data_IF_636550454748
#
_entry.id   IF_636550454748
#
_cell.length_a   1.000
_cell.length_b   1.000
_cell.length_c   1.000
_cell.angle_alpha   90.00
_cell.angle_beta   90.00
_cell.angle_gamma   90.00
#
_symmetry.space_group_name_H-M   'P 1'
#
loop_
_entity.id
_entity.type
_entity.pdbx_description
1 polymer ?
#
# COMPACT_ATOMS: atom_id res chain seq x y z
N UNK A 1 10.64 11.50 -1.80
CA UNK A 1 10.98 10.92 -0.52
C UNK A 1 10.79 12.02 1.05
N UNK A 2 12.24 12.17 0.78
CA UNK A 2 12.32 13.10 2.07
C UNK A 2 11.43 14.30 2.63
N UNK A 3 10.64 15.34 1.64
CA UNK A 3 9.73 16.40 1.77
C UNK A 3 8.62 15.35 2.25
N UNK A 4 8.37 14.44 1.51
CA UNK A 4 7.45 13.95 1.95
C UNK A 4 7.38 12.86 3.60
N UNK A 5 8.28 12.31 3.84
CA UNK A 5 8.15 12.05 5.23
C UNK A 5 8.73 13.27 5.93
N UNK A 6 9.19 14.42 5.99
CA UNK A 6 9.08 15.34 6.80
C UNK A 6 7.55 16.26 6.92
N UNK A 7 7.03 16.39 5.95
CA UNK A 7 5.79 16.51 5.88
C UNK A 7 4.48 15.82 6.81
N UNK A 8 4.86 14.05 6.71
CA UNK A 8 4.28 13.39 7.78
C UNK A 8 4.51 13.14 9.03
N UNK A 9 5.78 13.41 8.97
CA UNK A 9 6.31 14.04 10.88
C UNK A 9 5.77 15.40 11.36
N UNK A 10 5.77 16.24 10.19
CA UNK A 10 4.86 17.74 10.37
C UNK A 10 3.47 17.44 11.12
N UNK A 11 2.91 16.18 10.20
CA UNK A 11 1.33 16.02 10.33
C UNK A 11 1.18 15.57 11.42
N UNK A 12 2.01 14.62 11.73
CA UNK A 12 1.52 13.79 13.49
C UNK A 12 2.29 14.06 14.41
N UNK A 13 2.66 15.65 14.31
CA UNK A 13 3.60 16.40 15.23
C UNK A 13 2.18 17.76 16.21
N UNK A 14 1.89 18.41 14.68
CA UNK A 14 0.37 19.06 15.15
C UNK A 14 -0.84 18.44 14.80
N UNK A 15 -1.28 17.79 14.57
CA UNK A 15 -2.50 16.74 14.29
C UNK A 15 -2.11 15.53 14.82
N UNK A 16 -1.66 15.15 16.29
CA UNK A 16 -1.38 13.66 16.97
C UNK A 16 -2.53 13.02 16.86
N UNK A 17 -3.72 13.19 16.53
CA UNK A 17 -4.67 12.43 16.91
C UNK A 17 -5.30 11.78 15.22
N UNK A 18 -4.57 12.83 14.50
CA UNK A 18 -5.50 12.91 13.25
C UNK A 18 -4.64 11.45 12.24
N UNK A 19 -3.26 11.45 12.27
CA UNK A 19 -2.69 9.95 11.67
C UNK A 19 -2.84 8.77 12.79
N UNK A 20 -3.89 8.21 13.43
CA UNK A 20 -4.15 7.20 14.33
C UNK A 20 -4.50 6.44 13.15
N UNK A 21 -4.61 5.01 13.36
CA UNK A 21 -5.22 3.90 12.74
C UNK A 21 -6.66 4.15 11.88
N UNK A 22 -7.07 5.41 11.76
CA UNK A 22 -8.29 5.88 11.22
C UNK A 22 -7.62 7.12 10.21
N UNK A 23 -6.97 7.66 10.21
CA UNK A 23 -6.51 9.33 10.26
C UNK A 23 -5.61 9.36 8.73
N UNK A 24 -4.83 7.93 8.72
CA UNK A 24 -3.58 7.62 7.40
C UNK A 24 -4.73 7.57 6.32
N UNK A 25 -6.11 7.47 6.04
CA UNK A 25 -6.42 7.59 4.71
C UNK A 25 -6.65 8.95 4.05
N UNK A 26 -6.51 9.13 2.76
CA UNK A 26 -6.97 10.42 2.08
C UNK A 26 -6.00 11.27 2.34
N UNK A 27 -5.07 10.89 3.06
CA UNK A 27 -3.64 12.57 3.58
C UNK A 27 -3.75 13.30 2.49
N UNK A 28 -3.50 12.85 1.36
CA UNK A 28 -3.06 13.73 0.33
C UNK A 28 -4.03 15.12 0.02
N UNK A 29 -5.31 14.76 0.64
CA UNK A 29 -6.31 15.62 0.56
C UNK A 29 -6.24 17.05 1.44
N UNK A 30 -5.30 17.13 2.42
CA UNK A 30 -4.71 17.54 3.50
C UNK A 30 -3.27 17.87 3.28
N UNK A 31 -2.83 17.59 2.46
CA UNK A 31 -1.25 17.73 1.98
C UNK A 31 -0.93 18.04 0.38
N UNK A 32 -0.73 19.33 0.46
CA UNK A 32 0.10 19.14 -0.90
C UNK A 32 1.07 18.91 -1.21
N UNK A 33 2.04 18.57 -0.54
CA UNK A 33 3.54 17.50 -0.98
C UNK A 33 2.96 16.48 -0.98
N UNK A 34 1.90 15.80 -0.15
CA UNK A 34 1.42 14.57 -0.77
C UNK A 34 0.41 13.92 -1.73
N UNK A 35 -0.17 15.48 -2.23
CA UNK A 35 -0.66 15.46 -3.54
C UNK A 35 0.09 15.07 -4.59
N UNK A 36 1.12 16.28 -4.69
CA UNK A 36 2.05 15.92 -5.62
C UNK A 36 2.74 14.96 -5.65
N UNK A 37 3.14 13.56 -5.05
CA UNK A 37 2.93 11.89 -5.56
C UNK A 37 2.17 11.62 -5.68
N UNK A 38 1.01 11.61 -5.28
CA UNK A 38 -0.75 11.18 -6.13
C UNK A 38 -0.28 11.97 -7.59
N UNK A 39 0.22 13.09 -8.07
CA UNK A 39 0.11 13.59 -9.45
C UNK A 39 1.55 13.65 -10.04
N UNK A 40 2.15 12.55 -9.38
CA UNK A 40 3.78 12.60 -10.24
C UNK A 40 3.62 12.06 -11.63
N UNK A 41 4.39 13.07 -12.50
CA UNK A 41 4.52 12.72 -13.55
C UNK A 41 5.20 11.09 -14.05
N UNK A 42 5.96 10.58 -13.19
CA UNK A 42 6.58 9.12 -13.23
C UNK A 42 6.11 8.45 -13.23
N UNK A 43 4.87 8.52 -11.65
CA UNK A 43 3.99 7.35 -11.28
C UNK A 43 2.85 7.21 -12.50
N UNK A 44 2.14 8.59 -12.93
CA UNK A 44 0.92 8.31 -14.03
C UNK A 44 1.71 7.86 -15.37
N UNK A 45 3.12 8.57 -15.72
CA UNK A 45 2.85 7.79 -17.03
C UNK A 45 3.13 6.23 -17.48
N UNK A 46 3.74 5.73 -15.84
CA UNK A 46 3.59 3.85 -15.77
C UNK A 46 2.70 3.76 -15.41
N UNK A 47 1.31 4.57 -14.77
CA UNK A 47 -0.11 3.62 -14.42
C UNK A 47 -0.60 3.98 -15.98
N UNK A 48 -0.49 4.91 -16.89
CA UNK A 48 -1.23 5.48 -17.98
C UNK A 48 -0.95 4.02 -19.13
N UNK A 49 0.78 3.62 -18.98
CA UNK A 49 1.46 2.72 -19.44
C UNK A 49 0.23 1.07 -19.61
N UNK A 50 -0.44 1.02 -18.12
CA UNK A 50 -0.83 0.13 -17.79
C UNK A 50 -2.40 -0.14 -17.82
N UNK A 51 -3.22 1.12 -18.12
CA UNK A 51 -4.51 1.31 -17.97
C UNK A 51 -5.03 2.39 -18.79
N UNK A 52 -4.44 2.65 -19.43
CA UNK A 52 -4.69 4.02 -20.45
C UNK A 52 -4.86 5.31 -20.18
N UNK A 53 -5.11 6.17 -20.79
CA UNK A 53 -5.25 7.53 -20.85
C UNK A 53 -6.58 7.83 -19.37
N UNK A 54 -6.76 8.95 -18.87
CA UNK A 54 -8.23 8.80 -18.50
C UNK A 54 -7.92 8.49 -16.63
N UNK A 55 -6.64 8.59 -16.39
CA UNK A 55 -6.87 7.94 -14.72
C UNK A 55 -7.32 9.15 -13.58
N UNK A 56 -8.46 8.01 -12.99
CA UNK A 56 -8.78 8.62 -11.75
C UNK A 56 -8.22 8.18 -10.37
N UNK A 57 -7.89 8.75 -9.25
CA UNK A 57 -7.35 8.29 -8.07
C UNK A 57 -8.76 8.38 -6.91
N UNK A 58 -8.63 7.05 -6.82
CA UNK A 58 -9.61 6.66 -5.86
C UNK A 58 -9.40 7.09 -4.33
N UNK A 59 -8.33 6.65 -4.03
CA UNK A 59 -7.88 6.56 -2.38
C UNK A 59 -6.42 6.94 -1.76
N UNK A 60 -5.67 7.10 -0.65
CA UNK A 60 -4.30 6.91 -0.56
C UNK A 60 -4.69 6.65 0.73
N UNK A 61 -3.41 5.69 1.30
CA UNK A 61 -2.96 4.89 2.89
C UNK A 61 -1.81 5.41 2.94
N UNK A 62 -1.32 5.60 4.46
CA UNK A 62 -0.47 5.90 4.87
C UNK A 62 0.01 4.20 5.86
N UNK A 63 1.37 3.75 5.34
CA UNK A 63 1.39 2.17 6.23
C UNK A 63 2.46 2.32 6.49
N UNK A 64 2.63 2.73 7.86
CA UNK A 64 3.28 3.14 8.99
C UNK A 64 3.68 1.73 9.70
N UNK A 65 4.87 1.80 9.77
CA UNK A 65 5.73 0.16 10.89
C UNK A 65 6.55 0.88 11.57
N UNK A 66 6.52 1.40 13.15
CA UNK A 66 7.03 1.84 13.67
C UNK A 66 8.60 0.89 14.30
N UNK A 67 9.56 0.89 14.44
CA UNK A 67 10.59 0.34 14.89
C UNK A 67 10.24 -1.17 16.40
N UNK A 68 10.17 -2.23 15.71
CA UNK A 68 9.65 -3.28 16.59
C UNK A 68 8.18 -3.81 17.17
N UNK A 69 7.59 -3.03 16.53
CA UNK A 69 6.18 -2.91 16.70
C UNK A 69 5.65 -4.53 16.12
N UNK A 70 4.60 -5.09 16.20
CA UNK A 70 4.39 -6.15 16.26
C UNK A 70 3.07 -6.32 14.91
N UNK A 71 2.84 -5.18 14.28
CA UNK A 71 2.03 -4.70 13.14
C UNK A 71 2.46 -5.44 11.74
N UNK A 72 1.21 -6.27 11.12
CA UNK A 72 1.82 -6.62 9.79
C UNK A 72 0.54 -6.20 8.86
N UNK A 73 0.39 -6.95 7.65
CA UNK A 73 -0.68 -6.57 6.50
C UNK A 73 -0.89 -8.42 6.17
N UNK A 74 -1.70 -8.81 6.66
CA UNK A 74 -1.94 -10.18 5.93
C UNK A 74 -2.22 -10.13 4.82
N UNK A 75 -1.71 -11.55 4.17
CA UNK A 75 -2.10 -11.69 2.64
C UNK A 75 -3.47 -11.43 2.49
N UNK A 76 -3.98 -10.80 1.27
CA UNK A 76 -5.21 -10.43 0.96
C UNK A 76 -4.60 -9.86 -0.91
N UNK A 77 -6.09 -9.89 -1.83
CA UNK A 77 -6.18 -9.33 -2.82
C UNK A 77 -6.95 -7.93 -2.50
N UNK A 78 -6.38 -6.95 -3.09
CA UNK A 78 -6.94 -5.06 -3.35
C UNK A 78 -8.58 -5.35 -3.81
N UNK A 79 -9.09 -6.66 -4.66
CA UNK A 79 -10.00 -6.28 -5.17
C UNK A 79 -11.16 -6.71 -4.32
N UNK A 80 -10.44 -7.30 -3.40
CA UNK A 80 -11.74 -7.87 -2.43
C UNK A 80 -12.34 -6.50 -1.71
N UNK A 81 -11.45 -5.41 -1.66
CA UNK A 81 -11.73 -4.04 -0.64
C UNK A 81 -12.60 -3.32 -1.78
N UNK A 82 -12.42 -3.32 -2.77
CA UNK A 82 -12.74 -2.09 -4.05
C UNK A 82 -13.76 -3.37 -5.03
N UNK A 83 -14.83 -2.93 -5.02
CA UNK A 83 -15.69 -3.73 -5.61
C UNK A 83 -15.96 -3.22 -6.84
N UNK A 84 -14.56 -2.90 -8.41
CA UNK A 84 -14.68 -2.92 -9.39
C UNK A 84 -14.77 -3.50 -9.98
N UNK A 85 -15.31 -3.10 -11.28
CA UNK A 85 -15.47 -4.32 -12.49
C UNK A 85 -15.53 -3.84 -13.53
N UNK A 86 -14.47 -4.03 -14.67
CA UNK A 86 -13.62 -5.02 -14.74
C UNK A 86 -12.55 -4.73 -14.02
N UNK A 87 -11.39 -5.08 -13.47
CA UNK A 87 -10.38 -5.05 -12.90
C UNK A 87 -9.45 -4.21 -13.02
N UNK A 88 -9.51 -3.00 -14.07
CA UNK A 88 -8.92 -1.82 -15.18
C UNK A 88 -8.06 -0.89 -13.95
N UNK A 89 -7.40 -1.42 -13.20
CA UNK A 89 -6.72 -0.05 -12.36
C UNK A 89 -5.36 -0.65 -11.45
N UNK A 90 -5.03 -0.30 -11.08
CA UNK A 90 -3.34 -0.25 -10.60
C UNK A 90 -3.29 0.48 -9.01
N UNK A 91 -2.85 -0.61 -8.56
CA UNK A 91 -2.36 0.43 -6.85
C UNK A 91 -0.94 0.42 -7.34
N UNK A 92 -0.39 1.51 -6.42
CA UNK A 92 0.91 2.22 -6.49
C UNK A 92 1.45 2.39 -4.93
N UNK A 93 2.27 1.88 -4.58
CA UNK A 93 3.16 1.53 -3.46
C UNK A 93 4.09 2.71 -3.50
N UNK A 94 4.44 3.29 -2.95
CA UNK A 94 5.53 4.62 -2.88
C UNK A 94 6.65 4.58 -1.80
N UNK A 95 7.45 3.99 -1.38
CA UNK A 95 8.52 3.93 -0.37
C UNK A 95 8.84 5.36 -0.12
N UNK A 96 8.29 5.40 1.01
CA UNK A 96 8.71 7.08 1.80
C UNK A 96 10.12 6.82 2.38
N UNK A 97 10.46 5.72 2.59
CA UNK A 97 11.75 5.22 3.32
C UNK A 97 11.87 3.92 2.81
N UNK A 98 13.52 4.09 3.28
CA UNK A 98 13.64 2.18 2.73
C UNK A 98 12.51 1.18 3.08
N UNK A 99 12.39 0.04 2.47
CA UNK A 99 11.49 -0.90 2.72
C UNK A 99 12.48 -2.01 2.24
N UNK A 100 12.53 -3.09 3.21
CA UNK A 100 13.13 -4.01 3.07
C UNK A 100 12.94 -5.41 3.66
N UNK A 101 13.49 -6.46 3.85
CA UNK A 101 12.83 -7.85 5.18
C UNK A 101 12.98 -7.43 6.52
N UNK A 102 13.71 -6.83 6.58
CA UNK A 102 14.26 -6.15 7.68
C UNK A 102 12.83 -5.77 8.73
N UNK A 103 12.56 -4.35 8.17
CA UNK A 103 11.66 -3.96 8.56
C UNK A 103 10.11 -3.93 7.96
N UNK A 104 10.02 -4.96 7.17
CA UNK A 104 8.38 -5.79 6.59
C UNK A 104 7.85 -4.99 5.68
N UNK A 105 9.08 -5.32 4.70
CA UNK A 105 8.58 -5.19 3.15
C UNK A 105 7.63 -5.93 2.91
N UNK A 106 6.69 -5.09 1.74
CA UNK A 106 5.48 -6.00 1.17
C UNK A 106 6.03 -7.65 0.31
N UNK A 107 5.37 -8.21 0.54
CA UNK A 107 5.82 -9.51 0.44
C UNK A 107 4.25 -10.17 -1.18
N UNK A 108 4.88 -10.78 -1.78
CA UNK A 108 3.79 -10.79 -3.53
C UNK A 108 4.31 -11.98 -3.63
N UNK A 109 2.71 -12.86 -4.04
CA UNK A 109 2.73 -14.07 -4.37
C UNK A 109 2.71 -14.17 -6.39
N UNK A 110 4.03 -14.24 -6.86
CA UNK A 110 3.81 -14.40 -8.20
C UNK A 110 2.46 -14.82 -8.94
N UNK A 111 1.84 -14.33 -10.16
CA UNK A 111 0.83 -15.14 -11.09
C UNK A 111 -0.27 -15.13 -10.17
N UNK A 112 -0.72 -15.22 -8.91
CA UNK A 112 -1.73 -15.08 -8.73
C UNK A 112 -3.13 -14.07 -8.36
N UNK A 113 -2.78 -13.34 -9.41
CA UNK A 113 -3.81 -12.38 -9.77
C UNK A 113 -4.46 -13.03 -10.37
N UNK A 114 -3.74 -14.01 -11.20
CA UNK A 114 -5.44 -14.52 -12.67
C UNK A 114 -6.51 -15.47 -11.70
N UNK A 115 -6.27 -15.75 -10.37
CA UNK A 115 -7.38 -15.95 -9.84
C UNK A 115 -8.04 -14.78 -8.79
N UNK A 116 -8.86 -14.77 -8.43
CA UNK A 116 -9.65 -14.01 -7.37
C UNK A 116 -9.95 -15.03 -6.16
N UNK A 117 -8.86 -14.83 -5.32
CA UNK A 117 -8.93 -16.22 -4.17
C UNK A 117 -9.92 -15.96 -3.19
N UNK A 118 -10.60 -17.01 -2.27
CA UNK A 118 -11.26 -16.84 -0.89
C UNK A 118 -10.57 -16.26 -0.11
N UNK A 119 -11.69 -14.89 0.74
CA UNK A 119 -10.83 -14.78 1.86
C UNK A 119 -11.69 -14.61 3.06
N UNK A 120 -10.65 -15.14 3.77
CA UNK A 120 -11.09 -15.32 5.58
C UNK A 120 -11.32 -14.88 6.31
N UNK A 121 -12.47 -14.05 7.35
CA UNK A 121 -12.38 -13.62 8.29
C UNK A 121 -11.77 -13.23 9.25
N UNK A 122 -10.44 -13.01 9.49
CA UNK A 122 -9.42 -13.29 10.83
C UNK A 122 -9.20 -11.94 11.66
N UNK A 123 -9.78 -11.42 12.21
CA UNK A 123 -9.38 -10.03 13.16
C UNK A 123 -8.55 -10.66 14.10
N UNK A 124 -7.48 -9.44 13.90
CA UNK A 124 -6.31 -10.15 14.86
C UNK A 124 -5.74 -9.08 14.91
N UNK A 125 -5.41 -8.78 16.31
CA UNK A 125 -5.01 -7.14 17.10
C UNK A 125 -3.28 -7.25 15.76
N UNK A 126 -2.81 -6.11 15.47
CA UNK A 126 -1.47 -5.93 15.16
C UNK A 126 -1.93 -5.89 13.20
N UNK A 127 -3.20 -6.39 13.04
CA UNK A 127 -3.23 -6.72 11.66
C UNK A 127 -3.78 -5.25 11.32
N UNK A 128 -2.79 -4.38 10.25
CA UNK A 128 -3.55 -3.08 9.76
C UNK A 128 -4.48 -3.12 9.17
N UNK A 129 -5.11 -4.25 8.53
CA UNK A 129 -6.23 -4.30 7.65
C UNK A 129 -7.71 -4.62 8.60
N UNK A 130 -8.14 -2.89 9.24
CA UNK A 130 -9.82 -3.09 9.45
C UNK A 130 -10.52 -4.29 9.27
N UNK A 131 -10.74 -4.77 8.18
CA UNK A 131 -11.70 -6.08 8.01
C UNK A 131 -11.00 -7.42 8.53
N UNK A 132 -9.68 -7.15 8.34
CA UNK A 132 -9.24 -8.96 9.00
C UNK A 132 -9.47 -9.50 7.81
N UNK A 133 -9.43 -9.45 6.64
CA UNK A 133 -9.44 -10.49 5.42
C UNK A 133 -8.32 -11.14 5.37
N UNK A 134 -8.14 -12.14 5.30
CA UNK A 134 -7.13 -13.28 5.00
C UNK A 134 -7.12 -14.28 3.45
N UNK A 135 -6.14 -14.25 2.65
CA UNK A 135 -5.80 -15.61 2.07
C UNK A 135 -5.27 -16.46 2.41
N UNK A 136 -5.89 -17.58 2.67
CA UNK A 136 -5.32 -18.83 3.84
C UNK A 136 -4.08 -19.44 2.34
N UNK A 137 -3.53 -20.56 3.01
CA UNK A 137 -2.64 -21.40 2.15
C UNK A 137 -1.68 -21.08 0.96
N UNK A 138 -1.26 -19.87 1.24
CA UNK A 138 -0.08 -18.97 0.64
C UNK A 138 1.49 -19.53 0.65
N UNK A 139 1.54 -20.18 -0.60
CA UNK A 139 2.86 -21.13 -0.60
C UNK A 139 3.87 -19.91 -0.27
N UNK A 140 4.21 -20.36 0.88
CA UNK A 140 5.78 -19.01 1.92
C UNK A 140 7.10 -19.45 0.73
N UNK A 141 7.27 -20.55 0.06
CA UNK A 141 8.43 -20.61 -0.60
C UNK A 141 8.63 -19.89 -2.04
N UNK A 142 7.05 -19.74 -2.51
CA UNK A 142 6.88 -18.76 -4.00
C UNK A 142 6.76 -17.56 -3.72
N UNK A 143 7.04 -17.03 -2.17
CA UNK A 143 6.50 -15.25 -1.92
C UNK A 143 7.90 -14.57 -2.60
N UNK A 144 7.73 -13.89 -2.87
CA UNK A 144 8.89 -12.82 -3.33
C UNK A 144 8.76 -11.54 -2.69
N UNK A 145 10.26 -11.01 -2.21
CA UNK A 145 9.98 -10.08 -1.18
C UNK A 145 9.93 -8.50 -2.24
N UNK A 146 9.55 -7.67 -1.91
CA UNK A 146 9.39 -6.05 -2.88
C UNK A 146 10.42 -5.30 -1.70
N UNK A 147 11.41 -5.28 -2.09
CA UNK A 147 12.66 -4.37 -1.15
C UNK A 147 12.32 -2.93 -2.41
N UNK A 148 12.47 -1.71 -1.78
CA UNK A 148 12.64 -1.00 -2.51
C UNK A 148 13.06 0.03 -1.54
N UNK A 149 13.96 0.95 -2.17
CA UNK A 149 14.59 2.38 -1.79
C UNK A 149 13.74 3.51 -1.69
N UNK A 150 13.82 4.49 -0.24
CA UNK A 150 12.92 5.64 -0.40
C UNK A 150 13.19 5.95 -1.74
N UNK A 151 11.84 6.29 -2.44
CA UNK A 151 11.48 7.24 -3.81
C UNK A 151 11.09 6.29 -4.69
N UNK A 152 11.53 4.57 -4.74
CA UNK A 152 11.28 3.92 -5.34
C UNK A 152 9.91 3.63 -5.28
N UNK A 153 9.06 3.19 -6.40
CA UNK A 153 7.77 2.10 -6.11
C UNK A 153 7.39 1.21 -6.98
N UNK A 154 6.63 0.67 -6.38
CA UNK A 154 6.07 -0.64 -6.95
C UNK A 154 4.54 -0.53 -7.47
N UNK A 155 4.51 -1.12 -8.86
CA UNK A 155 3.00 -1.11 -9.55
C UNK A 155 2.17 -2.82 -9.14
N UNK A 156 0.80 -2.78 -8.66
CA UNK A 156 0.87 -3.95 -8.85
C UNK A 156 -0.98 -4.38 -9.09
N UNK A 157 -1.23 -4.92 -9.84
CA UNK A 157 -2.51 -5.44 -10.14
C UNK A 157 -3.39 -5.65 -8.72
N UNK A 158 -4.99 -5.18 -8.54
CA UNK A 158 -5.71 -5.60 -7.80
C UNK A 158 -5.85 -6.95 -6.96
N UNK A 159 -5.82 -8.08 -7.91
CA UNK A 159 -5.62 -9.27 -7.84
C UNK A 159 -5.03 -10.31 -7.16
N UNK A 160 -3.30 -9.41 -7.09
CA UNK A 160 -2.22 -10.12 -6.56
C UNK A 160 -2.25 -10.19 -5.25
N UNK A 161 -2.03 -11.33 -4.70
CA UNK A 161 -2.32 -11.96 -3.32
C UNK A 161 -0.46 -11.37 -2.37
N UNK A 162 -1.15 -10.29 -1.60
CA UNK A 162 0.22 -9.71 -1.20
C UNK A 162 -0.05 -9.34 0.60
N UNK A 163 1.20 -8.86 1.11
CA UNK A 163 1.31 -8.64 2.65
C UNK A 163 2.20 -8.08 3.08
N UNK A 164 2.29 -8.01 4.37
CA UNK A 164 3.98 -7.49 5.01
C UNK A 164 3.59 -8.12 6.48
N UNK A 165 5.20 -8.74 6.87
CA UNK A 165 5.37 -9.13 8.08
C UNK A 165 5.76 -8.01 8.75
N UNK A 166 6.05 -8.27 10.16
CA UNK A 166 6.17 -7.24 11.47
C UNK A 166 7.93 -6.47 11.09
N UNK A 167 7.81 -5.16 11.65
CA UNK A 167 8.96 -4.34 11.85
C UNK A 167 9.96 -4.79 12.96
N UNK A 168 11.18 -5.86 12.41
CA UNK A 168 11.77 -6.12 13.33
C UNK A 168 13.22 -5.02 13.43
N UNK A 169 13.46 -4.11 12.80
CA UNK A 169 14.37 -2.96 12.58
C UNK A 169 14.51 -2.06 13.63
N UNK A 170 15.18 -1.37 13.47
CA UNK A 170 15.03 -0.20 14.71
C UNK A 170 14.93 0.84 13.56
N UNK A 171 14.58 1.39 12.40
CA UNK A 171 14.29 1.81 11.45
C UNK A 171 12.67 1.89 11.25
N UNK A 172 12.39 3.45 11.22
CA UNK A 172 10.64 3.35 11.31
C UNK A 172 10.34 3.09 9.54
N UNK A 173 9.46 2.17 8.95
CA UNK A 173 9.26 2.37 7.30
C UNK A 173 7.89 2.71 7.05
N UNK A 174 7.62 3.79 6.12
CA UNK A 174 6.65 4.16 5.76
C UNK A 174 6.35 3.93 4.26
N UNK A 175 5.34 3.41 3.61
CA UNK A 175 5.11 3.58 2.74
C UNK A 175 3.67 4.31 2.70
N UNK A 176 3.78 5.24 1.48
CA UNK A 176 2.54 5.89 0.63
C UNK A 176 1.95 4.87 -0.20
N UNK A 177 0.69 4.49 -0.17
CA UNK A 177 -0.41 3.83 -1.56
C UNK A 177 -1.19 4.75 -1.84
N UNK A 178 -1.12 4.83 -3.01
CA UNK A 178 -2.30 5.51 -4.19
C UNK A 178 -2.98 3.86 -4.25
N UNK A 179 -4.21 3.93 -3.46
CA UNK A 179 -5.01 2.58 -3.53
C UNK A 179 -6.31 2.45 -4.94
N UNK A 180 -5.82 2.50 -5.60
CA UNK A 180 -6.50 2.31 -6.92
C UNK A 180 -6.23 3.67 -7.78
N UNK A 181 -5.19 3.98 -8.67
CA UNK A 181 -5.43 4.39 -9.90
C UNK A 181 -6.25 3.66 -10.99
N UNK A 182 -7.30 4.30 -11.42
CA UNK A 182 -8.77 3.74 -12.26
C UNK A 182 -9.06 4.19 -13.56
N UNK A 183 -9.07 3.24 -14.37
CA UNK A 183 -9.13 3.59 -15.86
C UNK A 183 -10.47 4.07 -15.87
N UNK A 184 -11.41 5.25 -16.87
CA UNK A 184 -12.49 5.33 -17.03
C UNK A 184 -13.49 4.40 -17.20
N UNK A 185 -13.20 3.05 -17.47
CA UNK A 185 -14.03 2.06 -18.25
C UNK A 185 -13.68 0.94 -17.50
N UNK A 186 -14.45 1.19 -16.02
CA UNK A 186 -14.70 0.26 -15.03
C UNK A 186 -16.21 0.39 -14.51
#
# INVERSE_FOLDING_TARGET
ALAAKNEIELIEKEMPNEIDKSGRYNVHLISPKLDAIVHNSKILDAVESIIGKNILVCSTTLFIKNPKQEEFVSYHQDAKYIGLEPHNWVTAWVAITDSNNKNGCMRMWPKSHIELKDHNQKFNEGNLLTRGQTVEGVPENEIKSIELKAGQMSLHHPRIVHGSGINKSNDRRIGFVVQSYIGTNV
#
